data_IF_631343257123
#
_entry.id   IF_631343257123
#
_cell.length_a   1.000
_cell.length_b   1.000
_cell.length_c   1.000
_cell.angle_alpha   90.00
_cell.angle_beta   90.00
_cell.angle_gamma   90.00
#
_symmetry.space_group_name_H-M   'P 1'
#
loop_
_entity.id
_entity.type
_entity.pdbx_description
1 polymer ?
#
# COMPACT_ATOMS: atom_id res chain seq x y z
N UNK A 1 -24.41 -14.41 23.92
CA UNK A 1 -23.55 -13.27 23.42
C UNK A 1 -22.05 -13.95 23.10
N UNK A 2 -21.70 -15.04 22.99
CA UNK A 2 -20.70 -16.11 22.77
C UNK A 2 -20.85 -15.82 21.24
N UNK A 3 -21.66 -16.33 20.75
CA UNK A 3 -22.07 -17.22 19.25
C UNK A 3 -21.98 -15.21 18.56
N UNK A 4 -22.24 -13.96 18.94
CA UNK A 4 -22.32 -12.81 18.29
C UNK A 4 -20.58 -12.34 18.15
N UNK A 5 -20.18 -12.47 19.40
CA UNK A 5 -18.69 -12.03 19.46
C UNK A 5 -17.62 -13.27 18.81
N UNK A 6 -18.19 -14.61 18.67
CA UNK A 6 -17.90 -15.21 17.39
C UNK A 6 -17.60 -15.22 15.67
N UNK A 7 -18.66 -14.66 16.17
CA UNK A 7 -18.86 -13.76 14.19
C UNK A 7 -18.39 -12.51 13.69
N UNK A 8 -18.50 -11.32 14.94
CA UNK A 8 -18.11 -10.02 14.83
C UNK A 8 -16.39 -9.96 15.44
N UNK A 9 -15.89 -10.92 15.75
CA UNK A 9 -14.61 -10.87 15.90
C UNK A 9 -13.05 -10.64 15.17
N UNK A 10 -13.76 -11.88 13.72
CA UNK A 10 -12.74 -11.92 12.68
C UNK A 10 -13.18 -10.40 12.11
N UNK A 11 -14.37 -9.99 11.25
CA UNK A 11 -14.81 -9.05 11.05
C UNK A 11 -14.00 -7.60 11.72
N UNK A 12 -13.87 -7.61 12.93
CA UNK A 12 -12.96 -6.63 13.44
C UNK A 12 -11.15 -6.69 13.60
N UNK A 13 -11.26 -8.01 13.45
CA UNK A 13 -9.64 -8.31 13.50
C UNK A 13 -8.98 -8.03 11.94
N UNK A 14 -9.97 -8.23 10.94
CA UNK A 14 -10.10 -8.13 9.31
C UNK A 14 -9.48 -6.55 9.31
N UNK A 15 -10.42 -5.93 9.86
CA UNK A 15 -10.91 -3.90 9.66
C UNK A 15 -9.23 -3.60 10.36
N UNK A 16 -8.93 -3.67 11.75
CA UNK A 16 -7.88 -3.50 12.25
C UNK A 16 -6.46 -3.65 11.82
N UNK A 17 -6.28 -5.07 10.99
CA UNK A 17 -5.08 -5.25 10.18
C UNK A 17 -4.92 -4.59 8.90
N UNK A 18 -6.12 -4.40 8.38
CA UNK A 18 -6.31 -3.76 7.22
C UNK A 18 -5.96 -2.05 7.45
N UNK A 19 -5.99 -1.66 8.52
CA UNK A 19 -6.03 -0.11 9.13
C UNK A 19 -4.00 -0.31 9.64
N UNK A 20 -3.55 -1.60 10.15
CA UNK A 20 -2.21 -1.57 10.38
C UNK A 20 -1.64 -1.41 9.31
N UNK A 21 -1.80 -2.30 8.62
CA UNK A 21 -1.13 -2.86 7.02
C UNK A 21 -0.89 -1.18 6.20
N UNK A 22 -1.96 -0.56 6.26
CA UNK A 22 -2.11 1.00 5.25
C UNK A 22 -1.32 1.94 6.17
N UNK A 23 -1.35 1.83 7.55
CA UNK A 23 -0.72 2.52 8.41
C UNK A 23 1.50 2.31 8.46
N UNK A 24 1.80 1.27 7.91
CA UNK A 24 2.87 0.69 8.10
C UNK A 24 3.37 1.30 6.25
N UNK A 25 2.29 1.12 5.94
CA UNK A 25 2.87 1.56 4.47
C UNK A 25 3.17 3.05 4.36
N UNK A 26 2.62 4.06 5.08
CA UNK A 26 2.91 5.65 4.61
C UNK A 26 4.10 6.01 6.06
N UNK A 27 4.49 5.19 6.81
CA UNK A 27 5.80 4.95 7.60
C UNK A 27 7.16 4.49 7.13
N UNK A 28 6.79 3.75 6.26
CA UNK A 28 8.05 2.63 5.12
C UNK A 28 8.17 3.97 4.04
N UNK A 29 7.50 4.57 3.52
CA UNK A 29 7.51 5.97 2.68
C UNK A 29 8.33 7.15 3.61
N UNK A 30 7.95 7.60 4.87
CA UNK A 30 8.75 8.33 5.29
C UNK A 30 9.84 8.39 6.12
N UNK A 31 10.52 6.89 6.54
CA UNK A 31 11.41 6.17 6.49
C UNK A 31 12.57 6.17 5.43
N UNK A 32 11.45 5.55 4.58
CA UNK A 32 12.76 5.56 3.24
C UNK A 32 13.12 7.53 2.73
N UNK A 33 12.19 8.27 2.68
CA UNK A 33 12.33 9.55 2.71
C UNK A 33 13.67 10.15 3.47
N UNK A 34 13.47 9.60 4.71
CA UNK A 34 14.76 10.37 5.89
C UNK A 34 15.98 9.56 5.68
N UNK A 35 16.04 8.52 5.53
CA UNK A 35 16.89 7.56 4.76
C UNK A 35 17.87 8.57 3.46
N UNK A 36 17.12 8.32 2.37
CA UNK A 36 17.00 9.20 1.46
C UNK A 36 17.52 10.89 1.79
N UNK A 37 17.16 11.01 2.35
CA UNK A 37 16.73 12.63 2.70
C UNK A 37 16.27 13.36 0.83
N UNK A 38 15.33 12.37 0.62
CA UNK A 38 15.21 12.95 -1.48
C UNK A 38 13.59 12.22 -1.40
N UNK A 39 12.95 12.78 -0.74
CA UNK A 39 11.14 12.17 -0.75
C UNK A 39 10.69 12.65 -1.90
N UNK A 40 11.07 13.08 -2.84
CA UNK A 40 10.75 13.96 -4.18
C UNK A 40 11.20 12.72 -5.28
N UNK A 41 12.11 12.21 -4.88
CA UNK A 41 12.99 11.32 -5.85
C UNK A 41 12.01 9.63 -5.19
N UNK A 42 11.36 9.60 -4.37
CA UNK A 42 10.25 8.61 -4.07
C UNK A 42 9.22 8.60 -4.31
N UNK A 43 8.40 10.33 -4.61
CA UNK A 43 7.37 10.26 -5.09
C UNK A 43 7.35 9.82 -6.36
N UNK A 44 8.37 10.74 -7.27
CA UNK A 44 8.51 10.36 -8.72
C UNK A 44 8.61 8.47 -8.92
N UNK A 45 9.59 7.83 -8.00
CA UNK A 45 9.60 6.49 -8.94
C UNK A 45 8.10 6.11 -8.30
N UNK A 46 6.84 6.83 -7.27
CA UNK A 46 6.09 5.62 -7.20
C UNK A 46 5.28 5.97 -8.23
N UNK A 47 5.13 7.41 -8.57
CA UNK A 47 4.30 7.74 -9.81
C UNK A 47 4.47 6.82 -11.09
N UNK A 48 5.73 6.63 -11.40
CA UNK A 48 6.48 5.49 -12.57
C UNK A 48 5.41 3.89 -11.73
N UNK A 49 5.80 3.79 -11.25
CA UNK A 49 5.60 2.47 -10.92
C UNK A 49 3.97 2.32 -10.96
N UNK A 50 3.12 3.50 -10.36
CA UNK A 50 1.78 3.41 -10.71
C UNK A 50 1.34 3.75 -12.03
N UNK A 51 2.25 4.35 -12.63
CA UNK A 51 1.64 4.41 -14.34
C UNK A 51 1.75 3.42 -15.10
N UNK A 52 2.44 2.26 -14.74
CA UNK A 52 2.56 1.10 -15.44
C UNK A 52 1.58 0.37 -15.88
N UNK A 53 1.18 0.26 -17.14
CA UNK A 53 0.05 -0.66 -17.15
C UNK A 53 0.68 -1.54 -17.97
N UNK A 54 1.60 -2.63 -18.21
CA UNK A 54 2.08 -3.44 -18.83
C UNK A 54 1.95 -4.69 -18.44
N UNK A 55 0.69 -5.24 -18.93
CA UNK A 55 0.21 -6.37 -18.55
C UNK A 55 1.02 -7.85 -18.34
N UNK A 56 0.97 -8.11 -17.19
CA UNK A 56 1.91 -9.55 -17.09
C UNK A 56 1.33 -10.58 -17.94
N UNK A 57 2.24 -11.17 -18.29
CA UNK A 57 1.67 -12.17 -19.62
C UNK A 57 1.15 -13.24 -18.40
N UNK A 58 1.75 -13.60 -17.64
CA UNK A 58 1.48 -14.95 -16.34
C UNK A 58 1.92 -14.31 -14.98
N UNK A 59 1.21 -14.42 -14.32
CA UNK A 59 1.69 -13.69 -12.79
C UNK A 59 0.81 -15.17 -11.86
N UNK A 60 1.85 -15.59 -11.11
CA UNK A 60 1.36 -16.81 -10.09
C UNK A 60 1.50 -16.05 -8.53
N UNK A 61 0.31 -16.73 -7.49
CA UNK A 61 0.13 -16.40 -7.03
C UNK A 61 1.36 -16.41 -5.51
N UNK A 62 1.83 -17.39 -5.88
CA UNK A 62 3.25 -17.56 -5.30
C UNK A 62 4.70 -17.27 -5.33
N UNK A 63 4.48 -16.37 -6.43
CA UNK A 63 5.89 -15.15 -6.74
C UNK A 63 4.89 -13.95 -6.51
N UNK A 64 3.95 -13.79 -6.24
CA UNK A 64 3.19 -12.52 -6.18
C UNK A 64 4.18 -11.27 -5.30
N UNK A 65 4.66 -12.03 -3.93
CA UNK A 65 5.48 -11.16 -3.20
C UNK A 65 6.97 -10.77 -3.88
N UNK A 66 7.14 -10.99 -5.00
CA UNK A 66 8.31 -10.73 -5.63
C UNK A 66 8.59 -9.60 -6.73
N UNK A 67 6.82 -9.39 -6.81
CA UNK A 67 7.03 -8.28 -7.39
C UNK A 67 6.46 -6.73 -6.72
N UNK A 68 7.44 -5.70 -7.51
CA UNK A 68 7.31 -4.32 -6.60
C UNK A 68 5.82 -3.82 -6.92
N UNK A 69 4.95 -4.16 -7.82
CA UNK A 69 3.75 -4.07 -7.54
C UNK A 69 2.64 -5.02 -7.52
N UNK A 70 1.38 -4.87 -7.04
CA UNK A 70 0.33 -6.24 -7.19
C UNK A 70 0.21 -6.14 -8.34
N UNK A 71 0.36 -7.64 -8.88
CA UNK A 71 0.86 -8.18 -10.52
C UNK A 71 -0.55 -8.77 -10.79
N UNK A 72 -2.17 -8.53 -9.95
CA UNK A 72 -3.39 -8.55 -9.92
C UNK A 72 -4.10 -7.36 -10.31
N UNK A 73 -5.41 -8.00 -11.56
CA UNK A 73 -6.04 -6.83 -11.82
C UNK A 73 -6.82 -5.99 -10.10
N UNK A 74 -7.00 -4.59 -10.21
CA UNK A 74 -7.76 -3.87 -9.26
C UNK A 74 -9.19 -3.88 -9.78
N UNK A 75 -9.93 -4.86 -9.26
CA UNK A 75 -11.51 -4.65 -9.24
C UNK A 75 -11.80 -4.12 -8.24
N UNK A 76 -12.82 -3.34 -8.28
CA UNK A 76 -13.35 -2.58 -7.21
C UNK A 76 -13.62 -2.93 -5.79
N UNK A 77 -13.90 -4.60 -5.91
CA UNK A 77 -13.68 -5.26 -4.47
C UNK A 77 -12.72 -5.54 -4.37
N UNK A 78 -11.39 -5.58 -4.87
CA UNK A 78 -10.28 -5.47 -4.50
C UNK A 78 -9.61 -4.63 -3.94
N UNK A 79 -9.82 -3.59 -3.95
CA UNK A 79 -9.49 -1.90 -3.20
C UNK A 79 -9.99 -1.42 -1.96
N UNK A 80 -11.56 -2.40 -1.61
CA UNK A 80 -11.84 -2.43 -0.67
C UNK A 80 -10.90 -3.29 0.53
N UNK A 81 -10.29 -4.33 -0.31
CA UNK A 81 -9.31 -5.33 0.74
C UNK A 81 -7.42 -5.16 0.26
N UNK A 82 -7.49 -3.77 -0.65
CA UNK A 82 -6.23 -3.45 -0.50
C UNK A 82 -5.29 -3.15 0.81
N UNK A 83 -4.27 -4.00 0.43
CA UNK A 83 -3.26 -4.02 1.76
C UNK A 83 -2.79 -2.52 1.65
N UNK A 84 -2.74 -2.07 0.62
CA UNK A 84 -1.68 -0.30 0.60
C UNK A 84 -2.72 0.64 0.04
N UNK A 85 -2.43 1.61 0.64
CA UNK A 85 -3.36 2.81 0.47
C UNK A 85 -2.63 3.17 -1.11
N UNK A 86 -3.81 4.25 -1.23
CA UNK A 86 -3.98 4.46 -2.81
C UNK A 86 -2.31 5.47 -2.75
N UNK A 87 -1.58 4.83 -4.53
CA UNK A 87 -1.15 5.60 -4.57
C UNK A 87 -0.46 6.95 -4.61
N UNK A 88 -1.55 8.04 -4.72
CA UNK A 88 -1.64 9.45 -5.13
C UNK A 88 -1.57 9.77 -3.53
N UNK A 89 -1.98 9.46 -2.43
CA UNK A 89 -1.90 9.74 -1.54
C UNK A 89 -0.84 9.73 -0.87
N UNK A 90 -0.16 8.82 -1.41
CA UNK A 90 1.39 8.41 -0.64
C UNK A 90 2.11 9.56 -1.50
N UNK A 91 1.90 9.74 -2.68
CA UNK A 91 2.86 10.65 -3.67
C UNK A 91 2.46 12.54 -2.72
N UNK A 92 1.36 12.27 -2.50
CA UNK A 92 1.18 13.70 -1.82
C UNK A 92 1.83 13.51 -0.23
N UNK A 93 1.62 12.61 0.27
CA UNK A 93 2.43 12.89 1.69
C UNK A 93 3.30 13.20 1.48
N UNK A 94 4.61 12.21 0.39
CA UNK A 94 6.00 12.57 0.18
C UNK A 94 6.59 14.03 -0.34
N UNK A 95 5.46 14.24 -1.33
CA UNK A 95 5.90 16.10 -1.77
C UNK A 95 5.39 16.68 -0.95
N UNK A 96 4.80 16.79 0.27
CA UNK A 96 4.51 17.30 1.36
C UNK A 96 5.64 17.30 2.78
N UNK A 97 6.56 16.68 2.36
CA UNK A 97 7.41 16.36 3.43
C UNK A 97 8.44 17.57 2.91
N UNK A 98 8.31 18.32 4.07
CA UNK A 98 9.48 19.31 4.28
C UNK A 98 10.93 19.01 5.26
N UNK A 99 12.28 18.45 4.64
CA UNK A 99 13.43 17.88 4.83
C UNK A 99 14.52 19.05 4.94
N UNK A 100 14.01 20.00 4.96
CA UNK A 100 14.91 21.19 5.06
C UNK A 100 15.05 21.73 6.29
N UNK A 101 16.51 21.36 7.73
CA UNK A 101 17.04 22.14 8.07
C UNK A 101 17.43 22.97 8.05
#
# INVERSE_FOLDING_TARGET
>A
VGIVISLLAPLAAMLIQLAVSRKREFLADAAGAMLTRYPEGLASALEKISADATPLREAHGATAHLFIANPFKNNALSRLFATHPDPRERIRRLREMDLRE
#
